data_IF_114226949888
#
_entry.id   IF_114226949888
#
_cell.length_a   1.000
_cell.length_b   1.000
_cell.length_c   1.000
_cell.angle_alpha   90.00
_cell.angle_beta   90.00
_cell.angle_gamma   90.00
#
_symmetry.space_group_name_H-M   'P 1'
#
loop_
_entity.id
_entity.type
_entity.pdbx_description
1 polymer ?
#
# COMPACT_ATOMS: atom_id res chain seq x y z
N UNK A 1 -4.82 -22.30 20.22
CA UNK A 1 -4.29 -21.85 19.23
C UNK A 1 -5.39 -19.94 18.46
N UNK A 2 -5.46 -19.23 18.95
CA UNK A 2 -6.67 -18.50 18.14
C UNK A 2 -6.14 -18.06 16.62
N UNK A 3 -6.71 -18.52 15.73
CA UNK A 3 -6.50 -17.92 14.17
C UNK A 3 -6.94 -16.57 14.30
N UNK A 4 -5.80 -16.21 13.66
CA UNK A 4 -5.83 -14.54 13.39
C UNK A 4 -7.13 -14.10 12.30
N UNK A 5 -8.25 -13.76 12.69
CA UNK A 5 -9.46 -13.39 12.01
C UNK A 5 -8.62 -12.98 10.66
N UNK A 6 -8.72 -13.34 9.25
CA UNK A 6 -8.50 -12.77 8.25
C UNK A 6 -8.75 -11.45 7.89
N UNK A 7 -8.27 -10.06 8.13
CA UNK A 7 -8.58 -8.75 7.77
C UNK A 7 -9.85 -9.03 7.03
N UNK A 8 -11.03 -8.42 7.29
CA UNK A 8 -12.29 -8.87 6.48
C UNK A 8 -12.14 -7.80 5.03
N UNK A 9 -11.12 -6.87 4.98
CA UNK A 9 -10.88 -6.18 3.82
C UNK A 9 -9.39 -5.93 3.65
N UNK A 10 -8.49 -6.05 2.42
CA UNK A 10 -7.12 -5.88 2.17
C UNK A 10 -6.74 -5.00 1.38
N UNK A 11 -6.46 -3.51 1.60
CA UNK A 11 -6.64 -2.68 0.71
C UNK A 11 -5.91 -3.03 -0.56
N UNK A 12 -4.60 -4.14 -0.63
CA UNK A 12 -4.25 -4.86 -1.73
C UNK A 12 -3.95 -5.89 -1.67
N UNK A 13 -3.46 -6.53 -2.90
CA UNK A 13 -2.70 -8.01 -2.94
C UNK A 13 -1.72 -7.53 -3.12
N UNK A 14 -0.89 -8.91 -2.65
CA UNK A 14 0.65 -8.74 -2.67
C UNK A 14 0.92 -10.07 -2.98
N UNK A 15 1.69 -10.28 -3.91
CA UNK A 15 2.70 -11.42 -4.64
C UNK A 15 3.96 -11.67 -4.45
N UNK A 16 4.28 -12.14 -3.53
CA UNK A 16 6.14 -12.40 -3.28
C UNK A 16 6.69 -13.25 -4.39
N UNK A 17 7.78 -12.56 -5.17
CA UNK A 17 8.19 -12.81 -6.31
C UNK A 17 9.66 -13.49 -6.06
N UNK A 18 10.10 -12.86 -5.13
CA UNK A 18 11.26 -12.99 -4.06
C UNK A 18 11.58 -13.09 -3.02
N UNK A 19 11.64 -13.82 -2.17
CA UNK A 19 11.54 -13.36 -0.65
C UNK A 19 12.64 -12.81 -0.08
N UNK A 20 13.07 -11.83 -0.16
CA UNK A 20 13.88 -11.03 1.03
C UNK A 20 14.59 -11.97 2.45
N UNK A 21 15.39 -11.11 2.91
CA UNK A 21 15.99 -12.09 4.47
C UNK A 21 16.03 -11.57 5.34
N UNK A 22 16.46 -12.00 6.45
CA UNK A 22 16.16 -11.45 7.68
C UNK A 22 15.04 -11.58 8.34
N UNK A 23 14.91 -11.73 9.91
CA UNK A 23 13.58 -11.88 10.70
C UNK A 23 12.54 -10.34 11.48
N UNK A 24 13.69 -9.93 10.56
CA UNK A 24 12.96 -8.03 11.54
C UNK A 24 12.02 -7.54 10.13
N UNK A 25 11.05 -6.50 9.98
CA UNK A 25 10.40 -5.63 9.39
C UNK A 25 10.44 -4.55 9.80
N UNK A 26 10.39 -3.51 8.76
CA UNK A 26 9.92 -1.86 8.90
C UNK A 26 9.30 -1.56 10.09
N UNK A 27 9.94 -0.81 11.12
CA UNK A 27 9.43 -0.09 12.21
C UNK A 27 8.78 1.30 11.70
N UNK A 28 8.06 1.95 12.31
CA UNK A 28 7.69 3.45 12.58
C UNK A 28 8.99 4.36 12.42
N UNK A 29 8.83 5.22 11.76
CA UNK A 29 10.38 5.97 11.76
C UNK A 29 11.61 5.86 10.75
N UNK A 30 11.43 4.14 10.45
CA UNK A 30 12.55 3.48 9.18
C UNK A 30 12.21 4.46 7.95
N UNK A 31 13.22 4.65 7.19
CA UNK A 31 13.30 5.12 5.98
C UNK A 31 14.00 4.47 5.04
N UNK A 32 12.76 3.60 4.07
CA UNK A 32 13.07 3.18 3.34
C UNK A 32 13.14 3.38 2.28
N UNK A 33 14.38 2.68 1.17
CA UNK A 33 14.32 3.03 -0.20
C UNK A 33 13.55 1.98 -0.93
N UNK A 34 12.49 1.78 -1.83
CA UNK A 34 12.31 1.07 -2.58
C UNK A 34 12.65 1.44 -3.76
N UNK A 35 12.79 0.53 -4.54
CA UNK A 35 13.09 0.12 -6.38
C UNK A 35 11.36 -0.27 -6.89
N UNK A 36 11.48 0.79 -7.79
CA UNK A 36 9.83 0.32 -8.23
C UNK A 36 10.11 -0.74 -9.75
N UNK A 37 10.01 -1.48 -10.02
CA UNK A 37 10.69 -2.26 -11.32
C UNK A 37 9.68 -2.06 -12.56
N UNK A 38 8.33 -2.08 -12.12
CA UNK A 38 7.27 -1.72 -12.95
C UNK A 38 6.03 -1.15 -12.28
N UNK A 39 5.08 0.16 -13.27
CA UNK A 39 4.24 0.81 -13.12
C UNK A 39 3.64 0.92 -14.29
N UNK A 40 2.45 -0.01 -14.35
CA UNK A 40 1.24 -0.13 -15.24
C UNK A 40 0.88 0.91 -15.35
N UNK A 41 0.42 2.00 -14.93
CA UNK A 41 -0.55 3.33 -14.70
C UNK A 41 -0.12 4.16 -14.60
N UNK A 42 1.75 4.50 -14.17
CA UNK A 42 2.21 5.68 -13.66
C UNK A 42 1.72 6.12 -12.33
N UNK A 43 1.20 5.52 -11.25
CA UNK A 43 0.35 5.65 -10.40
C UNK A 43 1.48 6.44 -9.41
N UNK A 44 2.75 6.33 -9.29
CA UNK A 44 4.05 6.49 -8.09
C UNK A 44 4.54 7.42 -8.30
N UNK A 45 4.49 8.67 -7.57
CA UNK A 45 5.04 10.10 -8.01
C UNK A 45 6.37 10.27 -7.18
N UNK A 46 7.01 11.10 -7.91
CA UNK A 46 8.50 11.14 -6.89
C UNK A 46 9.69 10.10 -7.52
N UNK A 47 9.51 9.64 -7.92
CA UNK A 47 10.57 8.68 -8.34
C UNK A 47 11.89 9.28 -8.98
N UNK A 48 13.21 9.33 -8.19
CA UNK A 48 14.22 9.63 -8.45
C UNK A 48 14.70 8.74 -10.83
N UNK A 49 15.93 9.24 -11.07
CA UNK A 49 16.37 8.98 -12.02
C UNK A 49 16.36 7.28 -12.24
N UNK A 50 16.89 6.81 -11.17
CA UNK A 50 17.13 5.50 -11.06
C UNK A 50 15.51 4.71 -10.67
N UNK A 51 14.28 5.07 -10.98
CA UNK A 51 13.19 4.55 -10.43
C UNK A 51 12.94 4.00 -9.29
N UNK A 52 13.99 4.86 -7.51
CA UNK A 52 13.70 4.71 -6.55
C UNK A 52 12.70 5.52 -5.89
N UNK A 53 12.22 5.47 -4.64
CA UNK A 53 11.47 6.30 -4.04
C UNK A 53 11.92 5.63 -2.49
N UNK A 54 12.01 7.03 -1.75
CA UNK A 54 12.28 7.07 -0.25
C UNK A 54 10.75 7.24 0.30
N UNK A 55 10.39 6.63 1.08
CA UNK A 55 9.45 6.40 2.04
C UNK A 55 9.80 6.43 3.69
N UNK A 56 9.14 7.26 4.17
CA UNK A 56 9.56 7.13 5.80
C UNK A 56 8.13 6.08 6.56
N UNK A 57 8.10 5.23 6.83
CA UNK A 57 7.53 4.56 8.11
C UNK A 57 6.29 5.68 8.77
N UNK A 58 5.36 5.56 8.91
CA UNK A 58 4.81 6.61 9.67
C UNK A 58 4.27 8.12 9.52
N UNK A 59 4.92 7.76 8.08
CA UNK A 59 5.23 9.93 7.38
C UNK A 59 4.55 9.75 6.13
N UNK A 60 3.03 9.68 5.91
CA UNK A 60 2.87 9.44 4.53
C UNK A 60 1.37 9.82 4.24
N UNK A 61 1.42 10.90 3.79
CA UNK A 61 0.33 11.51 3.36
C UNK A 61 -0.63 11.49 2.31
N UNK A 62 0.36 10.21 1.05
CA UNK A 62 -0.39 10.29 -0.08
C UNK A 62 -1.13 8.59 0.07
N UNK A 63 -2.36 8.65 -0.43
CA UNK A 63 -3.26 7.17 -0.22
C UNK A 63 -2.46 6.17 -1.46
N UNK A 64 -1.80 6.44 -1.85
CA UNK A 64 -1.08 5.33 -2.51
C UNK A 64 0.35 4.98 -1.60
N UNK A 65 0.81 6.03 -1.71
CA UNK A 65 1.79 5.90 -0.28
C UNK A 65 1.52 5.17 1.14
N UNK A 66 0.70 5.17 1.58
CA UNK A 66 -0.06 4.49 2.13
C UNK A 66 -0.32 2.96 1.87
N UNK A 67 -0.62 2.47 1.06
CA UNK A 67 -0.55 1.14 0.55
C UNK A 67 0.81 0.71 0.18
N UNK A 68 1.93 1.24 -0.13
CA UNK A 68 3.30 1.27 -0.29
C UNK A 68 4.05 0.85 1.38
N UNK A 69 3.49 1.76 1.93
CA UNK A 69 3.59 1.85 3.70
C UNK A 69 3.48 0.38 4.11
N UNK A 70 1.71 0.25 3.97
CA UNK A 70 1.83 -1.17 4.52
C UNK A 70 2.34 -2.53 3.68
N UNK A 71 2.80 -2.25 2.44
CA UNK A 71 3.40 -3.35 1.79
C UNK A 71 4.46 -3.34 2.62
N UNK A 72 5.67 -2.35 2.46
CA UNK A 72 6.64 -2.28 3.21
C UNK A 72 6.68 -2.90 4.87
N UNK A 73 6.15 -2.42 6.00
CA UNK A 73 5.80 -2.98 6.85
C UNK A 73 5.55 -4.36 6.91
N UNK A 74 5.32 -5.13 6.06
CA UNK A 74 5.22 -7.05 5.79
C UNK A 74 6.48 -7.50 4.84
N UNK A 75 7.00 -6.29 4.12
CA UNK A 75 8.60 -6.80 3.66
C UNK A 75 9.70 -7.11 4.62
N UNK A 76 10.45 -7.90 4.01
CA UNK A 76 11.21 -8.02 4.44
C UNK A 76 12.48 -7.26 3.63
N UNK A 77 13.89 -7.22 4.25
CA UNK A 77 15.16 -6.81 3.55
C UNK A 77 15.14 -7.62 1.79
N UNK A 78 15.48 -6.86 0.72
CA UNK A 78 15.47 -7.39 -0.43
C UNK A 78 14.65 -8.29 -0.70
N UNK A 79 13.01 -8.36 -0.32
CA UNK A 79 11.83 -8.87 -0.55
C UNK A 79 11.76 -8.17 -2.02
N UNK A 80 10.89 -8.80 -2.90
CA UNK A 80 10.66 -8.60 -4.61
C UNK A 80 9.40 -8.80 -4.67
N UNK A 81 8.41 -8.37 -4.56
CA UNK A 81 6.72 -8.64 -4.62
C UNK A 81 5.90 -7.94 -5.42
N UNK A 82 5.16 -8.32 -6.26
CA UNK A 82 4.22 -7.34 -6.82
C UNK A 82 2.44 -7.00 -6.21
N UNK A 83 2.40 -5.65 -6.34
CA UNK A 83 1.24 -5.46 -5.67
C UNK A 83 0.15 -5.04 -6.62
N UNK A 84 -1.02 -5.24 -6.25
CA UNK A 84 -2.45 -5.25 -6.93
C UNK A 84 -3.27 -4.37 -5.93
N UNK A 85 -3.40 -3.16 -6.45
CA UNK A 85 -4.67 -2.54 -5.43
C UNK A 85 -6.01 -1.59 -6.24
N UNK A 86 -6.67 -1.16 -5.79
CA UNK A 86 -7.87 -0.96 -6.47
C UNK A 86 -7.38 0.94 -6.12
N UNK A 87 -7.26 1.35 -6.97
CA UNK A 87 -6.94 3.14 -6.76
C UNK A 87 -7.83 3.81 -5.92
N UNK A 88 -7.25 4.14 -4.44
CA UNK A 88 -8.01 5.03 -3.68
C UNK A 88 -8.71 5.86 -3.73
N UNK A 89 -8.48 6.68 -5.53
CA UNK A 89 -9.50 8.19 -5.54
C UNK A 89 -10.26 7.72 -6.75
N UNK A 90 -10.46 5.89 -6.86
CA UNK A 90 -11.37 5.27 -7.87
C UNK A 90 -12.82 4.54 -7.36
N UNK A 91 -12.32 4.86 -5.81
CA UNK A 91 -13.36 4.28 -5.25
C UNK A 91 -14.77 5.14 -4.77
N UNK A 92 -15.71 4.98 -5.85
CA UNK A 92 -16.75 5.93 -6.59
C UNK A 92 -17.91 5.47 -5.35
N UNK A 93 -17.39 6.15 -3.86
CA UNK A 93 -18.14 6.00 -3.16
C UNK A 93 -19.25 7.58 -3.28
N UNK A 94 -20.12 7.23 -4.35
CA UNK A 94 -21.00 8.02 -4.67
C UNK A 94 -21.91 6.79 -4.15
N UNK A 95 -21.95 7.08 -2.65
CA UNK A 95 -23.41 6.55 -1.85
C UNK A 95 -23.77 8.12 -1.32
N UNK A 96 -24.28 8.91 -2.51
CA UNK A 96 -25.11 9.81 -2.56
C UNK A 96 -26.09 9.36 -1.15
N UNK A 97 -25.75 9.93 0.42
CA UNK A 97 -27.29 9.69 1.40
C UNK A 97 -28.70 9.80 0.97
N UNK A 98 -29.56 9.04 0.42
CA UNK A 98 -30.44 9.11 0.21
C UNK A 98 -31.28 10.17 1.36
N UNK A 99 -31.15 11.31 0.88
CA UNK A 99 -31.66 12.44 2.04
C UNK A 99 -33.46 11.70 2.10
N UNK A 100 -33.97 11.58 3.73
CA UNK A 100 -35.12 11.11 3.59
C UNK A 100 -36.01 11.67 2.63
N UNK A 101 -36.47 11.04 1.94
CA UNK A 101 -37.94 10.84 1.24
C UNK A 101 -39.16 11.63 2.60
N UNK A 102 -39.58 13.08 2.32
CA UNK A 102 -40.31 13.55 3.30
C UNK A 102 -41.16 13.35 2.65
N UNK A 103 -42.39 12.21 2.63
CA UNK A 103 -43.26 12.05 2.66
C UNK A 103 -44.17 13.51 2.93
N UNK A 104 -44.61 14.21 1.51
CA UNK A 104 -46.05 15.12 1.93
C UNK A 104 -47.26 14.69 1.76
#
# INVERSE_FOLDING_TARGET
MPALRKAKYKPFTKEIITKGYGFNTQQDGSVCKIKIILDEKNVITELNDSNEKEIVVGDVDEPVDRILEDCIRTMKEEEVCSLLFLHPCLNDDSSIPEDSVVEA
#
